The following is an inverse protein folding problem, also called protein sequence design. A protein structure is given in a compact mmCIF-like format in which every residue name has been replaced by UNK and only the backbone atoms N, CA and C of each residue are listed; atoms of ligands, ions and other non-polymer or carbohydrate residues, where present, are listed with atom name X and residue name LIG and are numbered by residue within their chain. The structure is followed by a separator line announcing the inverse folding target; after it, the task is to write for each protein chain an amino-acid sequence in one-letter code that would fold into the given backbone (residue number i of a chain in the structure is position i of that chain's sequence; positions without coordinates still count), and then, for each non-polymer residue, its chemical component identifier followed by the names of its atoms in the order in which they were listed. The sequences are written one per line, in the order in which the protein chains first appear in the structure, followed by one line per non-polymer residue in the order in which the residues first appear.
data_IF_682299396753
#
_entry.id   IF_682299396753
#
_cell.length_a   1.000
_cell.length_b   1.000
_cell.length_c   1.000
_cell.angle_alpha   90.00
_cell.angle_beta   90.00
_cell.angle_gamma   90.00
#
_symmetry.space_group_name_H-M   'P 1'
#
loop_
_entity.id
_entity.type
_entity.pdbx_description
1 polymer ?
#
# COMPACT_ATOMS: atom_id res chain seq x y z
N UNK A 1 13.98 8.69 -17.84
CA UNK A 1 13.89 7.57 -17.55
C UNK A 1 12.13 7.55 -17.17
N UNK A 2 11.84 6.43 -17.21
CA UNK A 2 10.18 5.78 -17.16
C UNK A 2 10.31 5.64 -15.59
N UNK A 3 9.36 5.53 -14.59
CA UNK A 3 9.02 5.12 -13.86
C UNK A 3 9.15 3.76 -13.29
N UNK A 4 9.79 3.25 -12.04
CA UNK A 4 9.68 1.65 -11.73
C UNK A 4 8.49 1.24 -11.07
N UNK A 5 8.15 0.04 -12.38
CA UNK A 5 6.68 -0.69 -12.16
C UNK A 5 7.14 -2.16 -10.97
N UNK A 6 6.27 -1.98 -10.95
CA UNK A 6 6.35 -3.57 -9.57
C UNK A 6 6.59 -4.62 -10.75
N UNK A 7 7.92 -5.59 -10.04
CA UNK A 7 8.13 -6.58 -10.53
C UNK A 7 6.87 -7.78 -10.37
N UNK A 8 5.89 -7.77 -9.99
CA UNK A 8 4.71 -8.30 -10.01
C UNK A 8 3.55 -8.46 -10.58
N UNK A 9 3.68 -7.18 -11.52
CA UNK A 9 2.44 -7.56 -12.43
C UNK A 9 2.66 -8.95 -13.74
N UNK A 10 3.47 -9.25 -14.01
CA UNK A 10 3.50 -10.51 -14.66
C UNK A 10 2.89 -11.80 -13.94
N UNK A 11 2.26 -11.99 -12.86
CA UNK A 11 1.48 -12.72 -12.13
C UNK A 11 0.29 -12.17 -11.89
N UNK A 12 -0.21 -13.36 -11.84
CA UNK A 12 -2.16 -13.57 -11.46
C UNK A 12 -2.31 -13.61 -10.23
N UNK A 13 -2.84 -12.28 -9.22
CA UNK A 13 -3.05 -12.36 -8.34
C UNK A 13 -4.84 -12.31 -7.91
N UNK A 14 -5.04 -12.86 -7.26
CA UNK A 14 -6.74 -12.42 -6.91
C UNK A 14 -6.67 -10.55 -6.43
N UNK A 15 -7.67 -10.22 -7.34
CA UNK A 15 -8.12 -8.87 -7.39
C UNK A 15 -9.19 -8.45 -6.68
N UNK A 16 -9.15 -7.33 -6.06
CA UNK A 16 -10.53 -6.49 -5.73
C UNK A 16 -10.31 -5.60 -6.40
N UNK A 17 -12.02 -5.28 -7.54
CA UNK A 17 -12.14 -4.77 -8.49
C UNK A 17 -10.49 -4.82 -9.05
N UNK A 18 -9.46 -3.43 -9.30
CA UNK A 18 -8.55 -3.13 -10.09
C UNK A 18 -7.31 -3.45 -9.18
N UNK A 19 -7.86 -3.66 -7.92
CA UNK A 19 -6.23 -3.50 -6.60
C UNK A 19 -6.06 -5.46 -7.05
N UNK A 20 -4.70 -5.63 -6.78
CA UNK A 20 -4.23 -6.75 -6.84
C UNK A 20 -3.82 -7.02 -5.26
N UNK A 21 -4.54 -8.52 -5.02
CA UNK A 21 -3.84 -9.04 -3.47
C UNK A 21 -2.50 -9.59 -3.37
N UNK A 22 -1.81 -9.10 -3.10
CA UNK A 22 -0.13 -9.60 -2.94
C UNK A 22 -0.13 -10.24 -1.77
N UNK A 23 0.47 -11.31 -2.13
CA UNK A 23 1.59 -12.11 -0.60
C UNK A 23 2.51 -10.76 0.03
N UNK A 24 2.14 -10.92 1.45
CA UNK A 24 2.70 -10.09 2.33
C UNK A 24 3.17 -10.76 3.62
N UNK A 25 4.81 -10.04 3.80
CA UNK A 25 5.23 -10.97 5.08
C UNK A 25 4.78 -10.02 6.00
N UNK A 26 3.80 -10.43 7.01
CA UNK A 26 3.38 -9.97 8.08
C UNK A 26 2.97 -11.14 9.36
N UNK A 27 3.04 -10.41 10.74
CA UNK A 27 2.77 -11.22 12.08
C UNK A 27 0.97 -10.77 11.96
N UNK A 28 1.05 -9.86 11.59
CA UNK A 28 -0.93 -9.45 11.58
C UNK A 28 -1.84 -10.38 10.66
N UNK A 29 -2.91 -10.28 11.41
CA UNK A 29 -3.99 -11.42 10.45
C UNK A 29 -4.32 -10.06 9.33
N UNK A 30 -4.89 -10.49 8.28
CA UNK A 30 -5.34 -9.79 7.47
C UNK A 30 -5.82 -10.52 6.13
N UNK A 31 -6.43 -10.01 4.92
CA UNK A 31 -6.67 -10.94 3.53
C UNK A 31 -5.65 -11.18 2.74
N UNK A 32 -4.14 -10.13 2.96
CA UNK A 32 -3.04 -10.51 2.50
C UNK A 32 -2.81 -12.36 2.72
N UNK A 33 -2.87 -13.26 1.13
CA UNK A 33 -1.76 -14.11 1.02
C UNK A 33 -0.94 -14.31 2.09
N UNK A 34 -0.51 -15.04 2.28
CA UNK A 34 0.45 -15.30 3.34
C UNK A 34 1.81 -16.01 2.27
N UNK A 35 3.36 -14.94 2.29
CA UNK A 35 3.85 -15.45 0.98
C UNK A 35 4.07 -16.73 0.88
N UNK A 36 4.93 -17.44 0.32
CA UNK A 36 5.16 -19.01 0.31
C UNK A 36 6.77 -19.11 0.69
N UNK A 37 7.33 -18.16 0.60
CA UNK A 37 8.99 -17.92 0.90
C UNK A 37 8.73 -16.81 1.67
N UNK A 38 9.03 -16.76 3.19
CA UNK A 38 9.02 -16.10 4.37
C UNK A 38 10.09 -15.32 4.06
N UNK A 39 11.79 -15.43 3.33
CA UNK A 39 12.54 -14.67 3.34
C UNK A 39 12.50 -13.82 1.48
N UNK A 40 11.75 -14.01 0.92
CA UNK A 40 11.27 -13.72 -0.50
C UNK A 40 10.98 -12.14 -0.11
N UNK A 41 11.79 -11.14 -0.83
CA UNK A 41 10.78 -9.58 -0.95
C UNK A 41 9.83 -9.60 -1.49
N UNK A 42 8.61 -8.76 -1.09
CA UNK A 42 7.22 -8.88 -0.93
C UNK A 42 7.36 -6.83 -1.42
N UNK A 43 5.72 -6.79 -1.22
CA UNK A 43 5.56 -5.50 -2.25
C UNK A 43 5.69 -3.87 -1.44
N UNK A 44 5.81 -4.55 -0.16
CA UNK A 44 6.18 -3.22 0.97
C UNK A 44 7.74 -2.88 0.37
N UNK A 45 8.78 -3.86 0.61
CA UNK A 45 9.91 -4.34 0.13
C UNK A 45 10.41 -3.20 -0.67
N UNK A 46 9.69 -4.01 -2.04
CA UNK A 46 9.66 -2.96 -3.49
C UNK A 46 9.20 -1.40 -3.53
N UNK A 47 7.92 -1.77 -2.78
CA UNK A 47 7.94 0.11 -2.35
C UNK A 47 8.65 0.89 -2.15
N UNK A 48 9.45 0.22 -0.35
CA UNK A 48 10.23 1.13 0.02
C UNK A 48 12.03 1.09 -0.88
N UNK A 49 11.76 0.40 -1.80
CA UNK A 49 13.26 0.48 -2.75
C UNK A 49 12.81 1.26 -3.68
N UNK A 50 11.72 1.60 -4.25
CA UNK A 50 11.32 2.28 -5.44
C UNK A 50 10.89 3.76 -5.20
N UNK A 51 10.45 3.94 -3.79
CA UNK A 51 10.00 5.18 -3.06
C UNK A 51 10.77 6.35 -3.81
N UNK A 52 12.14 6.47 -3.69
CA UNK A 52 13.17 7.77 -3.55
C UNK A 52 13.12 8.14 -5.10
N UNK A 53 13.27 7.10 -5.98
CA UNK A 53 13.32 7.38 -7.65
C UNK A 53 11.85 7.50 -8.26
N UNK A 54 10.79 6.86 -7.40
CA UNK A 54 9.32 7.26 -8.13
C UNK A 54 8.99 8.35 -7.19
N UNK A 55 9.16 8.96 -6.17
CA UNK A 55 9.10 10.51 -5.84
C UNK A 55 9.36 11.55 -6.15
N UNK A 56 10.14 11.16 -7.65
CA UNK A 56 10.27 12.60 -8.59
C UNK A 56 9.44 12.53 -9.79
N UNK A 57 8.59 11.30 -10.44
CA UNK A 57 7.83 11.10 -11.08
C UNK A 57 6.54 11.95 -11.07
N UNK A 58 6.10 12.78 -12.22
CA UNK A 58 4.70 13.33 -12.62
C UNK A 58 3.75 12.73 -12.52
N UNK A 59 4.30 11.53 -13.68
CA UNK A 59 3.02 10.64 -14.28
C UNK A 59 3.80 9.52 -14.25
N UNK A 60 2.69 8.25 -13.85
CA UNK A 60 2.96 7.05 -13.97
C UNK A 60 1.88 6.18 -14.62
N UNK A 61 2.26 5.80 -15.60
CA UNK A 61 1.82 4.54 -16.14
C UNK A 61 1.26 3.44 -15.45
N UNK A 62 -0.05 3.09 -15.69
CA UNK A 62 -0.61 1.26 -14.78
C UNK A 62 -0.30 0.64 -15.47
N UNK A 63 0.86 -0.14 -15.51
CA UNK A 63 0.24 -1.39 -16.51
C UNK A 63 -0.45 -2.56 -15.57
N UNK A 64 -0.58 -2.73 -14.62
CA UNK A 64 -1.18 -3.60 -13.69
C UNK A 64 -2.01 -3.53 -12.08
N UNK A 65 -2.84 -4.72 -11.81
CA UNK A 65 -2.98 -4.50 -10.82
C UNK A 65 -2.16 -4.19 -9.33
N UNK A 66 -0.50 -5.14 -9.85
CA UNK A 66 0.39 -4.29 -8.92
C UNK A 66 0.77 -3.14 -8.38
N UNK A 67 0.88 -2.69 -9.89
CA UNK A 67 1.38 -1.15 -9.57
C UNK A 67 0.90 -0.05 -8.70
N UNK A 68 -1.07 -0.58 -8.97
CA UNK A 68 -1.40 -0.01 -8.01
C UNK A 68 -1.44 -0.03 -6.65
N UNK A 69 -0.82 -1.20 -6.08
CA UNK A 69 -0.82 -1.37 -5.04
C UNK A 69 0.43 -0.64 -4.74
N UNK A 70 1.47 -0.93 -5.61
CA UNK A 70 2.67 0.36 -5.45
C UNK A 70 2.95 1.72 -5.15
N UNK A 71 1.54 2.68 -6.29
CA UNK A 71 1.27 3.38 -5.98
C UNK A 71 0.85 3.96 -4.52
N UNK A 72 -0.14 3.24 -4.23
CA UNK A 72 -1.23 3.48 -2.56
C UNK A 72 0.16 3.26 -1.54
N UNK A 73 1.36 2.49 -1.34
CA UNK A 73 2.26 2.40 -0.70
C UNK A 73 2.94 3.83 -0.70
N UNK A 74 3.19 4.04 -1.97
CA UNK A 74 4.05 5.01 -2.04
C UNK A 74 3.57 6.47 -1.84
N UNK A 75 2.70 6.68 -1.57
CA UNK A 75 1.34 7.50 -0.96
C UNK A 75 1.57 7.27 0.22
N UNK A 76 1.19 6.36 0.60
CA UNK A 76 1.29 6.26 2.38
C UNK A 76 2.68 6.13 2.93
N UNK A 77 3.95 6.02 1.94
CA UNK A 77 5.21 6.27 2.71
C UNK A 77 5.33 7.63 3.12
N UNK A 78 4.56 8.60 1.64
CA UNK A 78 4.83 9.60 2.04
C UNK A 78 3.75 10.72 3.11
N UNK A 79 2.98 10.07 3.30
CA UNK A 79 1.73 10.50 4.74
C UNK A 79 2.93 9.91 5.71
N UNK A 80 3.72 9.02 5.95
CA UNK A 80 4.33 8.72 6.86
C UNK A 80 5.20 9.56 6.92
N UNK A 81 6.39 9.91 6.18
CA UNK A 81 7.64 10.89 6.50
C UNK A 81 6.87 12.26 6.93
N UNK A 82 5.63 13.08 6.26
CA UNK A 82 5.30 13.92 6.37
C UNK A 82 4.78 14.09 8.28
N UNK A 83 4.41 13.24 8.62
CA UNK A 83 4.35 12.78 9.95
C UNK A 83 5.26 12.79 11.06
N UNK A 84 6.30 11.86 10.46
CA UNK A 84 7.62 12.11 11.15
C UNK A 84 8.43 12.96 11.23
N UNK A 85 8.25 13.67 9.94
CA UNK A 85 9.25 15.11 9.84
C UNK A 85 8.53 16.51 10.50
N UNK A 86 7.42 16.35 10.84
CA UNK A 86 6.32 17.55 11.47
C UNK A 86 6.97 17.33 13.35
N UNK A 87 7.99 16.30 13.57
CA UNK A 87 8.01 16.26 14.94
C UNK A 87 9.63 16.03 15.35
N UNK A 88 9.85 15.12 14.11
CA UNK A 88 11.31 14.80 14.08
C UNK A 88 11.26 13.79 15.68
N UNK A 89 10.80 12.42 15.55
CA UNK A 89 10.56 12.15 16.94
C UNK A 89 11.89 11.01 17.09
N UNK A 90 11.84 10.46 18.20
CA UNK A 90 12.91 9.41 18.47
C UNK A 90 12.31 8.19 18.04
N UNK A 91 13.35 7.10 18.02
CA UNK A 91 12.07 5.75 17.54
C UNK A 91 11.01 5.45 17.81
N UNK A 92 11.45 5.20 19.72
CA UNK A 92 9.93 4.98 19.61
C UNK A 92 8.71 5.46 19.60
N UNK A 93 8.97 6.75 19.84
CA UNK A 93 7.91 8.19 19.59
C UNK A 93 7.69 7.72 18.15
N UNK A 94 8.00 7.81 17.42
CA UNK A 94 8.19 7.72 15.53
C UNK A 94 7.37 5.85 15.36
N UNK A 95 7.68 4.74 16.18
CA UNK A 95 7.00 4.05 15.88
C UNK A 95 5.46 3.92 16.25
N UNK A 96 5.23 4.67 17.73
CA UNK A 96 4.00 5.10 18.21
C UNK A 96 2.89 5.60 17.23
N UNK A 97 3.90 6.52 16.56
CA UNK A 97 3.43 7.72 15.65
C UNK A 97 2.59 6.88 14.45
N UNK A 98 3.09 6.16 14.28
CA UNK A 98 2.99 5.74 12.66
C UNK A 98 2.22 4.38 12.95
N UNK A 99 2.05 3.54 14.15
CA UNK A 99 1.10 2.84 14.42
C UNK A 99 -0.56 3.03 14.88
N UNK A 100 -0.23 4.45 15.24
CA UNK A 100 -1.16 5.45 15.40
C UNK A 100 -1.83 5.87 13.86
N UNK A 101 -1.15 5.81 13.00
CA UNK A 101 -1.40 6.17 11.95
C UNK A 101 -2.36 5.69 10.93
N UNK A 102 -1.36 4.20 11.12
CA UNK A 102 -2.30 2.73 10.41
C UNK A 102 -3.23 2.46 10.54
N UNK A 103 -3.79 2.58 11.73
CA UNK A 103 -5.27 2.66 12.74
C UNK A 103 -6.08 3.56 12.26
N UNK A 104 -5.74 4.78 11.94
CA UNK A 104 -6.87 5.61 11.29
C UNK A 104 -7.18 5.17 9.97
N UNK A 105 -8.83 5.72 10.10
CA UNK A 105 -9.87 5.50 8.87
C UNK A 105 -9.28 5.73 7.38
N UNK A 106 -9.12 5.15 6.92
CA UNK A 106 -8.54 5.47 5.47
C UNK A 106 -9.96 5.42 4.28
N UNK A 107 -9.72 6.53 3.48
CA UNK A 107 -11.30 6.11 2.56
C UNK A 107 -10.97 5.37 1.41
N UNK A 108 -11.71 4.51 1.11
CA UNK A 108 -11.60 3.26 -0.05
C UNK A 108 -11.99 4.00 -1.67
N UNK A 109 -11.12 3.25 -2.54
CA UNK A 109 -12.05 3.70 -3.99
C UNK A 109 -13.56 4.04 -4.19
N UNK A 110 -14.18 4.45 -4.29
CA UNK A 110 -15.40 4.73 -4.50
C UNK A 110 -15.90 6.06 -3.33
N UNK A 111 -15.25 6.38 -2.78
CA UNK A 111 -15.29 7.55 -1.54
C UNK A 111 -15.08 8.93 -1.99
N UNK A 112 -15.81 9.81 -1.81
CA UNK A 112 -15.42 10.84 -2.06
C UNK A 112 -14.54 11.45 -1.70
N UNK A 113 -13.61 11.06 -0.86
CA UNK A 113 -12.12 11.66 -0.04
C UNK A 113 -11.43 10.88 -0.43
N UNK A 114 -11.47 9.63 -1.72
CA UNK A 114 -10.31 8.89 -2.30
C UNK A 114 -9.71 9.92 -3.39
N UNK A 115 -8.68 10.16 -3.82
CA UNK A 115 -8.01 11.23 -4.28
C UNK A 115 -7.79 10.31 -5.90
N UNK A 116 -7.82 9.09 -5.29
CA UNK A 116 -7.55 8.54 -6.98
C UNK A 116 -8.54 8.05 -7.53
N UNK A 117 -9.73 8.46 -7.33
CA UNK A 117 -11.24 7.38 -7.65
C UNK A 117 -11.26 7.33 -9.05
N UNK A 118 -10.63 8.23 -9.77
CA UNK A 118 -9.98 7.53 -11.83
C UNK A 118 -9.47 6.57 -11.80
N UNK A 119 -8.48 5.88 -10.75
CA UNK A 119 -7.59 4.72 -11.59
C UNK A 119 -7.75 3.86 -10.54
N UNK A 120 -8.64 3.82 -9.70
CA UNK A 120 -8.98 2.68 -8.56
C UNK A 120 -10.47 2.76 -8.75
N UNK A 121 -10.69 1.12 -9.18
CA UNK A 121 -12.45 0.40 -9.42
C UNK A 121 -13.01 0.45 -7.58
N UNK A 122 -14.14 0.78 -7.26
CA UNK A 122 -14.37 0.82 -6.62
C UNK A 122 -15.06 -0.78 -5.63
N UNK A 123 -15.17 -1.01 -4.74
CA UNK A 123 -15.30 -2.71 -4.32
C UNK A 123 -16.69 -2.68 -4.58
N UNK A 124 -17.01 -4.09 -5.40
CA UNK A 124 -18.28 -4.77 -5.62
C UNK A 124 -19.39 -5.02 -4.66
N UNK A 125 -18.72 -5.81 -3.77
CA UNK A 125 -19.21 -5.90 -2.70
C UNK A 125 -18.81 -4.96 -1.23
N UNK A 126 -19.74 -5.38 -0.02
CA UNK A 126 -19.26 -5.00 0.95
C UNK A 126 -18.24 -5.61 2.01
N UNK A 127 -18.18 -7.02 1.28
CA UNK A 127 -17.11 -7.68 1.63
C UNK A 127 -15.74 -7.15 1.38
N UNK A 128 -15.72 -7.14 0.05
CA UNK A 128 -14.42 -6.42 -0.86
C UNK A 128 -14.41 -5.72 -0.34
N UNK A 129 -15.00 -4.89 0.54
CA UNK A 129 -14.76 -3.31 0.93
C UNK A 129 -14.27 -3.55 2.65
N UNK A 130 -14.55 -4.75 3.09
CA UNK A 130 -14.33 -4.97 4.17
C UNK A 130 -13.04 -5.66 4.39
N UNK A 131 -12.84 -6.37 3.23
CA UNK A 131 -11.06 -6.62 3.17
C UNK A 131 -10.16 -5.88 2.04
N UNK A 132 -10.03 -4.73 1.70
CA UNK A 132 -10.00 -3.88 1.51
C UNK A 132 -9.54 -3.04 2.45
N UNK A 133 -10.32 -2.52 3.39
CA UNK A 133 -10.21 -2.25 4.53
C UNK A 133 -9.17 -2.22 4.94
N UNK A 134 -9.43 -4.04 5.77
CA UNK A 134 -8.37 -4.75 6.63
C UNK A 134 -6.84 -4.49 6.05
N UNK A 135 -7.12 -4.74 4.90
CA UNK A 135 -5.70 -4.64 3.99
C UNK A 135 -5.13 -3.28 4.47
N UNK A 136 -5.73 -2.06 4.06
CA UNK A 136 -5.39 -0.77 4.45
C UNK A 136 -5.23 -0.05 6.19
N UNK A 137 -5.79 -1.41 7.33
CA UNK A 137 -5.56 -0.90 8.53
C UNK A 137 -4.67 -1.98 8.87
N UNK A 138 -4.40 -3.04 8.77
CA UNK A 138 -3.55 -4.33 9.13
C UNK A 138 -2.41 -3.18 9.23
N UNK A 139 -1.23 -3.17 10.03
CA UNK A 139 -0.14 -3.21 10.15
C UNK A 139 1.09 -3.52 10.08
N UNK A 140 0.12 -3.98 8.50
CA UNK A 140 1.65 -4.62 7.25
C UNK A 140 2.54 -3.52 7.15
N UNK A 141 1.89 -2.38 7.53
CA UNK A 141 2.81 -1.32 6.67
C UNK A 141 3.92 -0.90 8.40
N UNK A 142 3.42 -0.84 9.15
CA UNK A 142 4.42 -0.44 10.28
C UNK A 142 5.53 -1.46 11.55
N UNK A 143 5.97 -2.70 10.20
CA UNK A 143 6.78 -3.52 11.02
C UNK A 143 7.97 -2.84 10.86
#
# INVERSE_FOLDING_TARGET
MPAFHSTFNPADFRAIGNIALLPVKSKNRGPAPIPSDPNADDIIDEAIYVYRPNSFFRNFEIQGGSDRVLIYLILFIQECLAKLATKNPGLAEGQRLLQTHAMQNFSLPGDSNFPLNALYEKPATKQDAGELLLLGRSSYFVM
#
